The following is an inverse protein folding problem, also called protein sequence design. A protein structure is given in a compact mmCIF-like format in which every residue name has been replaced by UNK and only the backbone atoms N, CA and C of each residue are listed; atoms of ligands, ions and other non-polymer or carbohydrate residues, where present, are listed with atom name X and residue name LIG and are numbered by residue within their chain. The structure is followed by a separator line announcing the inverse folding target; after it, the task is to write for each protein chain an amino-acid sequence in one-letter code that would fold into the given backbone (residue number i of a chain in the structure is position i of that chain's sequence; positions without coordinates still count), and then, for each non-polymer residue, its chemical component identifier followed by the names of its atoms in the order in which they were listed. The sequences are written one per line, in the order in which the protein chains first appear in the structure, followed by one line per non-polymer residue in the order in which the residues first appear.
data_IF_538854696203
#
_entry.id   IF_538854696203
#
_cell.length_a   1.000
_cell.length_b   1.000
_cell.length_c   1.000
_cell.angle_alpha   90.00
_cell.angle_beta   90.00
_cell.angle_gamma   90.00
#
_symmetry.space_group_name_H-M   'P 1'
#
loop_
_entity.id
_entity.type
_entity.pdbx_description
1 polymer ?
#
# COMPACT_ATOMS: atom_id res chain seq x y z
N UNK A 1 29.17 32.89 -19.38
CA UNK A 1 28.90 31.66 -18.46
C UNK A 1 27.61 31.37 -17.93
N UNK A 2 26.94 30.57 -18.59
CA UNK A 2 25.45 30.47 -17.36
C UNK A 2 25.39 28.99 -17.52
N UNK A 3 25.87 27.86 -16.35
CA UNK A 3 25.56 27.04 -15.83
C UNK A 3 24.53 26.56 -15.08
N UNK A 4 23.33 27.32 -15.22
CA UNK A 4 22.22 27.41 -13.62
C UNK A 4 20.62 27.18 -14.84
N UNK A 5 20.51 26.28 -15.22
CA UNK A 5 19.30 25.90 -15.87
C UNK A 5 19.07 24.82 -15.64
N UNK A 6 19.69 23.35 -15.98
CA UNK A 6 19.28 22.13 -16.76
C UNK A 6 18.65 21.60 -14.99
N UNK A 7 19.31 21.94 -13.65
CA UNK A 7 19.14 20.79 -12.68
C UNK A 7 17.68 20.94 -12.28
N UNK A 8 17.33 22.47 -12.43
CA UNK A 8 15.86 22.90 -11.91
C UNK A 8 14.86 22.22 -12.62
N UNK A 9 14.96 22.06 -14.03
CA UNK A 9 14.26 21.89 -15.16
C UNK A 9 13.83 20.20 -14.99
N UNK A 10 14.73 19.31 -14.72
CA UNK A 10 14.82 18.28 -14.67
C UNK A 10 13.88 17.47 -12.90
N UNK A 11 14.16 18.54 -11.75
CA UNK A 11 13.26 17.88 -10.68
C UNK A 11 11.99 18.78 -10.64
N UNK A 12 11.50 19.58 -11.17
CA UNK A 12 9.98 20.26 -11.68
C UNK A 12 9.57 19.21 -12.55
N UNK A 13 10.10 18.53 -13.21
CA UNK A 13 9.68 17.49 -14.61
C UNK A 13 9.57 16.20 -13.81
N UNK A 14 10.75 15.99 -12.75
CA UNK A 14 9.96 14.78 -12.07
C UNK A 14 8.76 14.76 -10.71
N UNK A 15 8.83 16.09 -10.71
CA UNK A 15 7.49 15.81 -9.33
C UNK A 15 6.31 16.41 -10.44
N UNK A 16 6.27 16.84 -11.85
CA UNK A 16 4.89 16.80 -12.51
C UNK A 16 4.50 15.41 -12.81
N UNK A 17 5.70 14.59 -13.20
CA UNK A 17 5.66 13.11 -13.52
C UNK A 17 4.85 12.50 -12.46
N UNK A 18 5.37 12.67 -11.53
CA UNK A 18 5.19 11.89 -9.66
C UNK A 18 3.38 12.27 -9.76
N UNK A 19 3.68 13.17 -9.87
CA UNK A 19 1.70 14.01 -9.28
C UNK A 19 0.69 13.25 -10.22
N UNK A 20 1.18 13.50 -11.26
CA UNK A 20 0.61 12.83 -12.77
C UNK A 20 0.02 11.17 -12.52
N UNK A 21 1.05 10.61 -12.06
CA UNK A 21 0.97 9.33 -11.73
C UNK A 21 0.05 8.70 -10.79
N UNK A 22 0.07 9.66 -9.66
CA UNK A 22 -0.53 9.56 -8.89
C UNK A 22 -1.80 9.75 -8.94
N UNK A 23 -2.25 10.92 -9.85
CA UNK A 23 -3.67 11.34 -9.71
C UNK A 23 -4.35 9.75 -10.77
N UNK A 24 -3.41 9.29 -11.84
CA UNK A 24 -3.98 8.84 -12.74
C UNK A 24 -4.41 6.99 -11.52
N UNK A 25 -3.42 6.93 -10.90
CA UNK A 25 -3.97 5.91 -10.56
C UNK A 25 -4.89 6.10 -9.08
N UNK A 26 -5.29 6.98 -8.60
CA UNK A 26 -6.53 7.80 -7.78
C UNK A 26 -7.66 7.34 -8.65
N UNK A 27 -7.92 7.65 -9.89
CA UNK A 27 -8.79 7.75 -10.95
C UNK A 27 -9.20 6.14 -11.43
N UNK A 28 -8.12 5.45 -11.72
CA UNK A 28 -8.16 3.84 -11.34
C UNK A 28 -8.70 3.00 -10.33
N UNK A 29 -8.10 3.61 -9.22
CA UNK A 29 -8.29 2.93 -8.12
C UNK A 29 -10.29 3.57 -7.95
N UNK A 30 -10.69 4.52 -7.94
CA UNK A 30 -12.23 5.27 -7.96
C UNK A 30 -12.71 3.97 -8.65
N UNK A 31 -12.46 4.22 -10.44
CA UNK A 31 -13.11 3.24 -10.73
C UNK A 31 -13.63 1.88 -9.95
N UNK A 32 -12.65 1.05 -9.52
CA UNK A 32 -12.54 0.08 -8.87
C UNK A 32 -13.47 -1.34 -9.09
N UNK A 33 -12.76 -1.32 -10.41
CA UNK A 33 -13.14 -2.68 -11.51
C UNK A 33 -11.71 -3.37 -11.40
N UNK A 34 -11.72 -4.87 -11.66
CA UNK A 34 -10.85 -5.73 -11.79
C UNK A 34 -9.90 -5.49 -13.06
N UNK A 35 -10.35 -5.05 -14.52
CA UNK A 35 -9.30 -4.44 -15.00
C UNK A 35 -8.44 -3.04 -14.68
N UNK A 36 -8.92 -1.70 -14.01
CA UNK A 36 -8.53 -1.14 -13.13
C UNK A 36 -7.67 -1.77 -12.08
N UNK A 37 -7.75 -2.32 -10.94
CA UNK A 37 -6.85 -2.87 -10.40
C UNK A 37 -5.53 -4.02 -11.32
N UNK A 38 -5.77 -4.29 -12.09
CA UNK A 38 -4.81 -4.71 -12.92
C UNK A 38 -3.84 -4.02 -13.34
N UNK A 39 -4.53 -2.94 -13.91
CA UNK A 39 -3.60 -1.81 -14.23
C UNK A 39 -2.55 -1.11 -13.05
N UNK A 40 -3.14 -0.84 -11.84
CA UNK A 40 -2.87 -0.58 -10.75
C UNK A 40 -1.67 -1.59 -10.23
N UNK A 41 -1.68 -2.38 -10.15
CA UNK A 41 -0.81 -4.12 -10.02
C UNK A 41 0.45 -4.10 -10.63
N UNK A 42 0.37 -3.81 -12.42
CA UNK A 42 1.36 -3.78 -12.81
C UNK A 42 2.39 -2.53 -12.87
N UNK A 43 1.72 -1.59 -12.67
CA UNK A 43 2.74 -0.39 -12.86
C UNK A 43 3.14 0.19 -11.15
N UNK A 44 1.74 0.12 -10.42
CA UNK A 44 2.05 0.59 -8.81
C UNK A 44 3.63 0.21 -8.42
N UNK A 45 3.97 -0.71 -8.64
CA UNK A 45 5.99 -1.03 -8.15
C UNK A 45 6.63 0.03 -8.42
N UNK A 46 6.71 1.05 -9.63
CA UNK A 46 7.93 1.91 -10.05
C UNK A 46 7.43 2.77 -9.52
N UNK A 47 6.39 3.55 -8.54
CA UNK A 47 6.37 4.39 -8.16
C UNK A 47 6.12 4.34 -6.79
N UNK A 48 5.72 3.38 -6.06
CA UNK A 48 5.37 2.77 -4.55
C UNK A 48 6.35 3.83 -3.71
N UNK A 49 7.78 3.67 -3.87
CA UNK A 49 8.97 4.26 -3.48
C UNK A 49 8.91 5.82 -3.29
N UNK A 50 8.30 6.26 -4.00
CA UNK A 50 8.22 7.95 -4.25
C UNK A 50 7.65 8.53 -3.32
N UNK A 51 8.08 9.53 -2.37
CA UNK A 51 7.86 10.35 -1.53
C UNK A 51 6.48 11.16 -1.57
N UNK A 52 6.24 11.08 -2.36
CA UNK A 52 4.89 11.71 -3.26
C UNK A 52 3.57 10.87 -2.45
N UNK A 53 4.17 9.38 -3.21
CA UNK A 53 3.03 8.28 -3.03
C UNK A 53 3.12 8.06 -1.68
N UNK A 54 3.98 7.65 -0.83
CA UNK A 54 4.30 7.15 0.76
C UNK A 54 3.25 8.29 1.51
N UNK A 55 3.51 9.30 1.37
CA UNK A 55 3.08 10.63 1.79
C UNK A 55 1.62 10.35 1.35
N UNK A 56 1.41 10.42 0.44
CA UNK A 56 -0.17 10.31 0.30
C UNK A 56 -0.95 9.18 1.20
N UNK A 57 -0.02 7.73 0.85
CA UNK A 57 -0.87 6.35 1.45
C UNK A 57 -1.21 7.08 2.77
N UNK A 58 -0.14 7.23 3.74
CA UNK A 58 -0.28 7.46 4.94
C UNK A 58 -1.16 8.56 5.38
N UNK A 59 -1.52 9.54 4.65
CA UNK A 59 -2.84 10.42 4.96
C UNK A 59 -3.99 9.58 4.48
N UNK A 60 -4.46 8.94 3.68
CA UNK A 60 -5.58 7.93 2.96
C UNK A 60 -5.55 6.39 3.45
N UNK A 61 -4.86 6.21 4.54
CA UNK A 61 -5.12 5.01 4.97
C UNK A 61 -6.77 4.55 5.71
N UNK A 62 -7.63 5.60 6.19
CA UNK A 62 -8.54 5.73 6.43
C UNK A 62 -9.57 6.41 5.50
N UNK A 63 -9.45 6.63 4.30
CA UNK A 63 -10.10 7.69 3.32
C UNK A 63 -11.66 7.57 3.55
N UNK A 64 -12.74 8.11 3.35
CA UNK A 64 -14.22 7.13 3.13
C UNK A 64 -14.16 6.77 1.88
N UNK A 65 -13.31 6.73 1.16
CA UNK A 65 -13.62 6.01 -0.12
C UNK A 65 -12.90 4.47 0.19
N UNK A 66 -13.64 3.44 0.26
CA UNK A 66 -12.90 1.84 0.57
C UNK A 66 -11.50 1.63 -0.26
N UNK A 67 -11.87 2.08 -1.98
CA UNK A 67 -11.14 1.52 -2.92
C UNK A 67 -9.59 2.74 -3.07
N UNK A 68 -9.36 3.82 -2.00
CA UNK A 68 -8.88 4.91 -1.97
C UNK A 68 -8.01 4.41 -0.30
N UNK A 69 -8.68 3.89 0.41
CA UNK A 69 -8.06 3.12 1.41
C UNK A 69 -7.44 1.75 0.77
N UNK A 70 -7.41 1.02 -0.06
CA UNK A 70 -7.12 -0.35 -0.33
C UNK A 70 -5.89 0.91 -1.09
N UNK A 71 -5.92 1.56 -2.22
CA UNK A 71 -4.52 2.19 -2.74
C UNK A 71 -3.83 2.78 -1.91
N UNK A 72 -4.13 3.24 -0.78
CA UNK A 72 -3.15 3.36 0.37
C UNK A 72 -2.46 2.41 0.95
N UNK A 73 -3.31 1.29 1.48
CA UNK A 73 -2.36 0.41 2.14
C UNK A 73 -1.80 -0.88 0.93
N UNK A 74 -2.49 -0.75 -0.24
CA UNK A 74 -1.58 -1.33 -1.37
C UNK A 74 -0.09 -0.34 -1.88
N UNK A 75 -0.11 0.36 -1.48
CA UNK A 75 1.19 1.70 -1.45
C UNK A 75 2.28 1.17 -0.47
N UNK A 76 1.90 1.07 0.62
CA UNK A 76 2.53 0.92 1.40
C UNK A 76 3.35 -0.46 1.47
N UNK A 77 2.16 -1.62 1.02
CA UNK A 77 2.25 -3.18 1.60
C UNK A 77 3.44 -3.37 0.23
N UNK A 78 4.07 -2.34 -1.16
CA UNK A 78 4.31 -2.55 -1.90
C UNK A 78 6.13 -1.64 -1.29
N UNK A 79 5.97 -0.79 -0.99
CA UNK A 79 7.06 0.25 -0.71
C UNK A 79 7.26 -0.06 0.69
N UNK A 80 9.36 0.02 0.10
CA UNK A 80 10.24 -0.38 1.45
C UNK A 80 10.35 0.19 2.29
N UNK A 81 9.40 1.30 2.15
CA UNK A 81 9.64 2.51 3.55
C UNK A 81 9.54 2.09 5.35
N UNK A 82 10.58 2.65 5.80
CA UNK A 82 10.53 2.24 7.22
C UNK A 82 9.51 2.66 7.60
N UNK A 83 8.85 1.99 8.69
CA UNK A 83 7.42 2.92 9.40
C UNK A 83 7.74 3.24 10.84
N UNK A 84 6.96 4.47 10.87
CA UNK A 84 7.24 5.33 12.28
C UNK A 84 5.78 4.33 13.10
N UNK A 85 6.32 4.33 14.42
CA UNK A 85 4.99 3.80 15.57
C UNK A 85 3.22 4.71 15.00
N UNK A 86 3.56 5.57 14.49
CA UNK A 86 2.20 6.48 13.95
C UNK A 86 1.60 4.86 12.71
N UNK A 87 2.63 4.68 12.07
CA UNK A 87 2.01 3.85 10.92
C UNK A 87 1.84 2.62 11.14
N UNK A 88 2.40 2.20 11.99
CA UNK A 88 2.24 0.92 12.86
C UNK A 88 0.93 0.67 13.30
N UNK A 89 0.53 1.75 14.14
CA UNK A 89 -1.09 2.02 14.68
C UNK A 89 -1.80 2.10 13.98
N UNK A 90 -1.92 2.99 12.89
CA UNK A 90 -2.74 2.90 12.03
C UNK A 90 -3.03 1.77 11.28
N UNK A 91 -1.73 1.27 10.37
CA UNK A 91 -1.99 -0.45 9.98
C UNK A 91 -2.89 -0.99 10.30
N UNK A 92 -2.53 -1.33 12.20
CA UNK A 92 -3.07 -2.10 13.22
C UNK A 92 -4.54 -2.22 12.90
N UNK A 93 -4.71 -0.49 13.17
CA UNK A 93 -6.18 -0.36 13.20
C UNK A 93 -6.80 -0.82 11.97
N UNK A 94 -6.32 -0.76 10.70
CA UNK A 94 -6.72 -0.82 9.38
C UNK A 94 -7.30 -2.18 9.08
N UNK A 95 -6.03 -3.34 9.96
CA UNK A 95 -6.15 -4.45 9.79
C UNK A 95 -7.51 -5.49 10.76
N UNK A 96 -7.51 -4.44 12.01
CA UNK A 96 -8.72 -4.70 12.89
C UNK A 96 -10.41 -4.27 12.31
N UNK A 97 -9.84 -3.29 11.27
CA UNK A 97 -11.89 -2.94 10.97
C UNK A 97 -12.39 -4.46 10.16
N UNK A 98 -13.50 -4.39 10.64
CA UNK A 98 -14.44 -5.64 10.09
C UNK A 98 -15.17 -5.45 8.80
N UNK A 99 -14.88 -5.82 7.81
CA UNK A 99 -15.62 -4.98 6.65
C UNK A 99 -16.51 -5.99 5.78
N UNK A 100 -17.61 -5.29 6.12
CA UNK A 100 -18.86 -5.31 4.93
C UNK A 100 -18.70 -5.44 3.68
N UNK A 101 -18.52 -4.02 2.61
CA UNK A 101 -18.42 -4.61 1.23
C UNK A 101 -17.13 -4.47 0.41
N UNK A 102 -15.72 -4.10 1.37
CA UNK A 102 -14.66 -4.61 0.61
C UNK A 102 -13.60 -4.70 1.60
N UNK A 103 -12.74 -6.37 1.98
CA UNK A 103 -12.20 -6.83 2.81
C UNK A 103 -10.70 -6.60 2.18
N UNK A 104 -9.94 -5.87 1.40
CA UNK A 104 -9.09 -6.00 0.65
C UNK A 104 -8.31 -4.52 1.52
N UNK A 105 -8.65 -3.76 1.97
CA UNK A 105 -7.68 -2.65 2.74
C UNK A 105 -7.29 -3.64 4.23
N UNK A 106 -8.25 -3.96 4.80
CA UNK A 106 -7.68 -4.92 6.10
C UNK A 106 -6.47 -6.26 5.88
N UNK A 107 -6.38 -6.57 4.38
CA UNK A 107 -5.94 -7.99 4.49
C UNK A 107 -4.33 -7.40 3.60
N UNK A 108 -4.76 -6.09 2.85
CA UNK A 108 -3.02 -5.16 2.23
C UNK A 108 -2.51 -4.72 3.57
N UNK A 109 -3.62 -4.17 4.43
CA UNK A 109 -2.87 -3.77 5.89
C UNK A 109 -1.60 -4.99 6.58
N UNK A 110 -2.64 -5.90 6.54
CA UNK A 110 -1.60 -7.46 7.38
C UNK A 110 -0.48 -8.26 6.41
N UNK A 111 -0.49 -7.87 5.25
CA UNK A 111 0.52 -7.82 4.15
C UNK A 111 1.60 -7.01 4.42
N UNK A 112 1.59 -5.40 4.40
CA UNK A 112 2.26 -4.44 4.89
C UNK A 112 3.09 -4.92 6.55
N UNK A 113 2.31 -5.45 7.46
CA UNK A 113 2.42 -5.89 8.43
C UNK A 113 3.49 -7.05 8.67
N UNK A 114 3.03 -7.97 7.98
CA UNK A 114 4.01 -9.18 7.55
C UNK A 114 5.24 -9.20 7.58
N UNK A 115 5.54 -8.34 6.09
CA UNK A 115 6.95 -8.21 5.48
C UNK A 115 7.73 -7.54 6.87
N UNK A 116 7.65 -6.77 8.00
CA UNK A 116 8.23 -6.53 8.61
C UNK A 116 8.14 -6.93 10.13
N UNK A 117 8.04 -8.06 10.61
CA UNK A 117 7.81 -9.13 11.77
C UNK A 117 9.06 -9.23 12.73
N UNK A 118 10.20 -8.99 11.03
CA UNK A 118 11.82 -8.27 12.33
C UNK A 118 11.72 -7.12 12.94
N UNK A 119 10.77 -6.14 12.71
CA UNK A 119 10.48 -5.46 13.90
C UNK A 119 9.71 -5.66 15.37
N UNK A 120 10.30 -5.39 16.04
CA UNK A 120 9.93 -6.08 17.62
C UNK A 120 8.72 -5.89 17.89
N UNK A 121 8.39 -3.62 17.49
CA UNK A 121 7.19 -3.39 17.36
C UNK A 121 5.57 -3.99 16.93
N UNK A 122 6.24 -4.67 15.94
CA UNK A 122 5.61 -5.35 14.96
C UNK A 122 5.43 -7.04 15.18
N UNK A 123 6.27 -7.28 15.45
CA UNK A 123 6.63 -8.86 16.28
C UNK A 123 5.62 -9.56 16.83
N UNK A 124 5.12 -8.46 18.06
CA UNK A 124 4.13 -8.79 19.05
C UNK A 124 2.81 -8.96 18.52
N UNK A 125 2.66 -8.51 16.95
CA UNK A 125 1.23 -8.72 16.45
C UNK A 125 1.37 -10.38 15.66
N UNK A 126 2.51 -10.42 15.29
CA UNK A 126 2.81 -11.79 14.16
C UNK A 126 1.64 -13.05 14.26
N UNK A 127 0.64 -12.98 15.62
CA UNK A 127 -0.72 -14.09 15.28
C UNK A 127 -1.80 -13.28 15.04
N UNK A 128 -1.62 -11.60 15.47
CA UNK A 128 -3.09 -11.72 14.40
C UNK A 128 -2.98 -11.06 12.98
N UNK A 129 -1.96 -10.82 12.60
CA UNK A 129 -1.59 -10.49 11.36
C UNK A 129 -1.53 -11.85 10.56
N UNK A 130 -0.64 -13.11 10.80
CA UNK A 130 -1.09 -14.75 10.64
C UNK A 130 -2.76 -14.68 10.58
N UNK A 131 -3.83 -14.66 11.85
CA UNK A 131 -4.73 -14.89 10.92
C UNK A 131 -6.06 -13.90 10.26
N UNK A 132 -5.37 -12.76 10.20
CA UNK A 132 -5.92 -11.95 9.38
C UNK A 132 -5.59 -12.55 7.62
N UNK A 133 -4.49 -13.04 7.47
CA UNK A 133 -3.66 -13.42 6.40
C UNK A 133 -4.13 -14.66 6.44
N UNK A 134 -4.38 -15.67 7.05
CA UNK A 134 -5.20 -17.28 6.94
C UNK A 134 -6.76 -16.27 6.56
N UNK A 135 -7.50 -15.92 6.82
CA UNK A 135 -8.89 -15.77 6.71
C UNK A 135 -9.21 -15.35 5.00
N UNK A 136 -8.16 -15.07 4.15
CA UNK A 136 -7.99 -14.73 2.79
C UNK A 136 -7.73 -16.31 1.63
N UNK A 137 -7.20 -17.17 2.92
CA UNK A 137 -7.15 -18.13 1.62
C UNK A 137 -8.29 -19.19 1.45
N UNK A 138 -9.39 -18.56 1.18
CA UNK A 138 -10.41 -19.05 0.72
C UNK A 138 -11.11 -17.69 -0.78
N UNK A 139 -10.26 -16.81 -1.03
CA UNK A 139 -10.51 -15.93 -1.55
C UNK A 139 -9.62 -15.80 -2.78
N UNK A 140 -10.08 -16.53 -3.66
CA UNK A 140 -9.28 -16.85 -5.23
C UNK A 140 -8.31 -15.91 -6.00
N UNK A 141 -9.08 -14.32 -5.28
CA UNK A 141 -8.27 -12.60 -6.26
C UNK A 141 -7.39 -13.05 -5.40
N UNK A 142 -6.82 -13.16 -4.28
CA UNK A 142 -5.79 -12.83 -2.87
C UNK A 142 -4.87 -14.68 -2.50
N UNK A 143 -5.38 -15.38 -2.95
CA UNK A 143 -5.10 -16.77 -2.88
C UNK A 143 -3.67 -16.87 -2.66
N UNK A 144 -2.98 -16.73 -3.75
CA UNK A 144 -1.44 -16.72 -4.53
C UNK A 144 -0.78 -15.71 -3.15
N UNK A 145 -1.92 -14.40 -2.91
CA UNK A 145 -0.52 -13.76 -2.00
C UNK A 145 -0.62 -14.19 -0.77
N UNK A 146 -1.83 -14.17 -0.24
CA UNK A 146 -1.95 -14.81 0.96
C UNK A 146 -1.01 -16.02 1.17
N UNK A 147 -0.84 -17.07 0.49
CA UNK A 147 -0.30 -18.34 0.57
C UNK A 147 1.14 -18.04 0.46
N UNK A 148 1.94 -17.20 0.01
CA UNK A 148 2.97 -16.90 -0.11
C UNK A 148 3.44 -16.22 0.97
N UNK A 149 2.66 -15.19 1.03
CA UNK A 149 3.24 -14.39 2.77
C UNK A 149 3.22 -15.09 3.61
N UNK A 150 2.45 -16.39 4.09
CA UNK A 150 2.38 -17.07 5.11
C UNK A 150 3.51 -18.12 5.25
N UNK A 151 4.06 -18.30 3.84
CA UNK A 151 5.14 -18.97 3.46
C UNK A 151 6.49 -18.46 4.12
N UNK A 152 6.19 -17.47 3.71
CA UNK A 152 7.22 -16.22 4.20
C UNK A 152 7.43 -15.86 5.76
N UNK A 153 6.32 -15.75 6.24
CA UNK A 153 6.32 -15.69 7.82
C UNK A 153 7.53 -16.64 8.74
N UNK A 154 7.36 -18.17 8.14
CA UNK A 154 7.96 -18.94 8.88
C UNK A 154 9.80 -19.65 7.87
#
# INVERSE_FOLDING_TARGET
MKKITMVGSLWKENIRLEMTALADFIILAEDNTDETWAKIDAHLPEYSNMKSFVSWARMNLFDENYALRDLAASILSISETELSQQDIDNLTKLMNEEYGENPYPSFRAALVLAKRLGDERIFVLGEAVRMKIVAFLEDEAVWDIAKKTLEEMY
#
